data_IF_111870391039
#
_entry.id   IF_111870391039
#
_cell.length_a   1.000
_cell.length_b   1.000
_cell.length_c   1.000
_cell.angle_alpha   90.00
_cell.angle_beta   90.00
_cell.angle_gamma   90.00
#
_symmetry.space_group_name_H-M   'P 1'
#
loop_
_entity.id
_entity.type
_entity.pdbx_description
1 polymer ?
#
# COMPACT_ATOMS: atom_id res chain seq x y z
N UNK A 1 -3.19 -11.26 20.61
CA UNK A 1 -3.46 -10.76 18.67
C UNK A 1 -4.80 -11.88 18.11
N UNK A 2 -4.54 -12.69 18.37
CA UNK A 2 -6.11 -14.02 17.61
C UNK A 2 -7.11 -13.55 17.74
N UNK A 3 -7.50 -13.44 19.64
CA UNK A 3 -8.58 -12.86 19.76
C UNK A 3 -9.40 -11.29 19.46
N UNK A 4 -8.45 -10.78 18.73
CA UNK A 4 -8.95 -9.39 18.07
C UNK A 4 -9.34 -9.84 16.57
N UNK A 5 -8.80 -11.02 16.30
CA UNK A 5 -9.61 -11.25 14.52
C UNK A 5 -10.83 -12.42 14.77
N UNK A 6 -10.60 -13.14 15.74
CA UNK A 6 -12.24 -13.50 16.27
C UNK A 6 -13.14 -12.62 16.62
N UNK A 7 -12.80 -11.74 17.58
CA UNK A 7 -13.98 -10.46 17.92
C UNK A 7 -14.87 -9.91 16.64
N UNK A 8 -14.07 -9.65 15.42
CA UNK A 8 -14.04 -9.43 14.30
C UNK A 8 -14.98 -9.70 13.06
N UNK A 9 -14.89 -11.55 13.73
CA UNK A 9 -15.73 -12.56 12.75
C UNK A 9 -15.15 -13.05 11.60
N UNK A 10 -13.63 -13.07 11.90
CA UNK A 10 -12.90 -13.81 10.80
C UNK A 10 -12.69 -14.90 11.02
N UNK A 11 -12.58 -16.00 10.37
CA UNK A 11 -12.57 -17.21 10.44
C UNK A 11 -12.00 -18.17 11.06
N UNK A 12 -11.84 -19.10 12.36
CA UNK A 12 -10.61 -19.35 12.94
C UNK A 12 -9.61 -19.99 12.67
N UNK A 13 -9.73 -20.73 11.38
CA UNK A 13 -8.63 -21.12 10.35
C UNK A 13 -7.67 -20.49 10.13
N UNK A 14 -8.06 -19.33 9.37
CA UNK A 14 -7.39 -17.98 8.60
C UNK A 14 -6.49 -17.80 9.94
N UNK A 15 -7.12 -16.90 10.80
CA UNK A 15 -6.49 -16.61 12.35
C UNK A 15 -5.08 -17.50 12.59
N UNK A 16 -6.00 -18.80 12.57
CA UNK A 16 -4.44 -19.74 13.10
C UNK A 16 -3.44 -20.00 12.38
N UNK A 17 -3.58 -20.17 11.19
CA UNK A 17 -2.61 -20.34 9.52
C UNK A 17 -2.03 -19.20 9.55
N UNK A 18 -2.68 -17.89 9.82
CA UNK A 18 -1.69 -16.85 9.66
C UNK A 18 -0.80 -16.53 11.10
N UNK A 19 -1.19 -16.50 11.91
CA UNK A 19 -0.03 -16.31 13.75
C UNK A 19 0.59 -17.78 13.51
N UNK A 20 0.63 -18.82 13.00
CA UNK A 20 1.25 -20.01 12.84
C UNK A 20 2.49 -19.36 11.65
N UNK A 21 1.93 -19.02 10.48
CA UNK A 21 2.99 -18.67 9.33
C UNK A 21 3.89 -17.03 9.89
N UNK A 22 3.31 -16.28 10.81
CA UNK A 22 3.79 -15.15 11.40
C UNK A 22 5.37 -15.53 12.29
N UNK A 23 5.08 -16.53 13.02
CA UNK A 23 5.56 -17.00 14.13
C UNK A 23 6.75 -17.87 13.45
N UNK A 24 7.19 -18.30 12.20
CA UNK A 24 7.72 -19.03 11.77
C UNK A 24 8.89 -17.71 11.09
N UNK A 25 8.51 -16.56 10.96
CA UNK A 25 9.18 -15.77 10.15
C UNK A 25 10.12 -15.04 11.60
N UNK A 26 11.65 -15.13 11.54
CA UNK A 26 12.39 -14.48 12.50
C UNK A 26 12.23 -13.33 12.05
N UNK A 27 12.98 -12.22 13.41
CA UNK A 27 13.02 -10.40 13.22
C UNK A 27 14.01 -9.90 12.11
N UNK A 28 14.99 -11.02 11.98
CA UNK A 28 15.95 -10.15 10.98
C UNK A 28 15.13 -10.26 9.52
N UNK A 29 14.65 -11.52 9.45
CA UNK A 29 14.05 -12.03 8.30
C UNK A 29 12.75 -10.94 7.82
N UNK A 30 11.98 -10.92 8.98
CA UNK A 30 11.00 -9.81 8.66
C UNK A 30 11.59 -8.35 8.67
N UNK A 31 12.49 -8.00 9.24
CA UNK A 31 13.56 -6.55 8.49
C UNK A 31 13.69 -6.51 7.14
N UNK A 32 14.36 -7.87 7.44
CA UNK A 32 14.83 -7.55 5.12
C UNK A 32 14.00 -7.11 4.23
N UNK A 33 14.45 -5.32 3.96
CA UNK A 33 13.97 -5.03 2.39
C UNK A 33 13.77 -6.04 1.76
N UNK A 34 12.35 -6.67 0.75
CA UNK A 34 12.16 -6.91 -0.03
C UNK A 34 12.71 -6.55 -1.69
N UNK A 35 13.90 -6.82 -2.16
CA UNK A 35 14.38 -6.46 -3.10
C UNK A 35 13.22 -5.94 -4.28
N UNK A 36 12.91 -4.98 -4.89
CA UNK A 36 11.98 -5.17 -5.90
C UNK A 36 12.35 -4.91 -7.19
N UNK A 37 12.22 -6.22 -8.01
CA UNK A 37 12.40 -6.25 -9.59
C UNK A 37 12.65 -4.55 -10.04
N UNK A 38 13.28 -3.56 -10.45
CA UNK A 38 13.31 -2.32 -11.08
C UNK A 38 12.65 -2.89 -12.41
N UNK A 39 11.20 -2.70 -13.09
CA UNK A 39 10.79 -3.13 -14.05
C UNK A 39 10.46 -1.75 -14.67
N UNK A 40 10.81 -1.64 -16.17
CA UNK A 40 10.22 -0.72 -17.10
C UNK A 40 9.03 -0.68 -17.81
N UNK A 41 8.21 -1.85 -17.12
CA UNK A 41 6.67 -1.96 -17.00
C UNK A 41 5.78 -0.64 -16.76
N UNK A 42 5.26 -0.27 -17.79
CA UNK A 42 4.15 1.29 -17.14
C UNK A 42 3.26 0.62 -16.68
N UNK A 43 2.72 1.24 -15.64
CA UNK A 43 1.71 1.24 -14.96
C UNK A 43 0.47 1.82 -15.27
N UNK A 44 -0.52 0.35 -14.82
CA UNK A 44 -1.92 1.31 -15.65
C UNK A 44 -3.06 0.85 -14.13
N UNK A 45 -3.10 2.32 -13.96
CA UNK A 45 -4.05 2.04 -12.05
C UNK A 45 -5.42 2.46 -12.96
N UNK A 46 -6.29 1.03 -12.27
CA UNK A 46 -7.82 1.43 -12.48
C UNK A 46 -8.46 1.49 -11.19
N UNK A 47 -9.50 2.26 -11.23
CA UNK A 47 -10.26 1.98 -9.73
C UNK A 47 -10.97 0.40 -9.73
N UNK A 48 -10.59 0.08 -8.35
CA UNK A 48 -10.77 -1.28 -7.89
C UNK A 48 -12.71 -0.95 -7.94
N UNK A 49 -13.00 -1.91 -8.54
CA UNK A 49 -14.57 -2.02 -8.78
C UNK A 49 -15.15 -2.94 -9.10
N UNK A 50 -15.78 -3.82 -8.97
CA UNK A 50 -16.10 -5.33 -9.51
C UNK A 50 -16.17 -5.69 -11.22
N UNK A 51 -17.01 -4.71 -11.83
CA UNK A 51 -16.94 -4.79 -13.14
C UNK A 51 -15.46 -4.21 -13.91
N UNK A 52 -14.86 -3.53 -12.89
CA UNK A 52 -13.08 -3.53 -13.99
C UNK A 52 -12.07 -4.32 -13.74
N UNK A 53 -12.74 -5.78 -13.13
CA UNK A 53 -11.86 -6.92 -12.91
C UNK A 53 -11.68 -7.67 -14.63
N UNK A 54 -12.83 -7.75 -15.17
CA UNK A 54 -12.82 -8.00 -16.81
C UNK A 54 -11.64 -7.37 -17.23
N UNK A 55 -11.74 -5.89 -17.56
CA UNK A 55 -10.66 -4.93 -18.24
C UNK A 55 -9.16 -5.42 -17.78
N UNK A 56 -8.96 -5.76 -17.27
CA UNK A 56 -7.19 -6.40 -16.91
C UNK A 56 -7.01 -7.29 -17.66
N UNK A 57 -8.15 -8.26 -17.81
CA UNK A 57 -8.25 -9.56 -19.08
C UNK A 57 -8.34 -8.56 -20.19
N UNK A 58 -8.72 -7.77 -20.54
CA UNK A 58 -9.09 -7.49 -22.34
C UNK A 58 -8.02 -7.00 -22.39
N UNK A 59 -6.68 -6.33 -21.40
CA UNK A 59 -5.82 -4.92 -21.80
C UNK A 59 -4.89 -6.29 -22.22
N UNK A 60 -4.58 -7.37 -21.44
CA UNK A 60 -3.69 -8.32 -21.31
C UNK A 60 -3.57 -9.20 -22.32
N UNK A 61 -4.83 -9.36 -22.91
CA UNK A 61 -5.33 -10.19 -24.26
C UNK A 61 -4.87 -9.28 -25.51
N UNK A 62 -5.45 -8.03 -25.92
CA UNK A 62 -5.24 -7.60 -26.70
C UNK A 62 -3.74 -6.56 -26.50
N UNK A 63 -2.96 -6.83 -25.54
CA UNK A 63 -1.94 -6.26 -25.24
C UNK A 63 -0.47 -6.27 -27.06
N UNK A 64 -0.92 -7.05 -27.84
CA UNK A 64 -0.15 -7.29 -28.68
C UNK A 64 -0.73 -6.66 -29.96
N UNK A 65 -1.88 -5.83 -29.58
CA UNK A 65 -2.30 -4.65 -30.73
C UNK A 65 -1.26 -3.47 -30.52
N UNK A 66 -0.69 -2.98 -29.31
CA UNK A 66 0.30 -1.91 -28.94
C UNK A 66 1.61 -2.46 -29.08
N UNK A 67 1.82 -4.15 -29.13
CA UNK A 67 3.51 -4.07 -29.46
C UNK A 67 3.70 -4.03 -30.43
N UNK A 68 2.90 -4.40 -31.94
CA UNK A 68 2.80 -4.40 -33.29
C UNK A 68 3.07 -3.30 -33.85
N UNK A 69 2.65 -2.28 -33.10
CA UNK A 69 2.69 -0.65 -34.02
C UNK A 69 4.28 -0.34 -33.39
N UNK A 70 4.99 0.27 -35.10
CA UNK A 70 5.74 0.55 -34.78
C UNK A 70 6.30 1.65 -33.71
N UNK A 71 5.57 2.79 -33.64
CA UNK A 71 5.36 4.03 -32.77
C UNK A 71 5.67 3.30 -31.11
N UNK A 72 4.19 2.96 -30.98
CA UNK A 72 4.31 2.26 -29.66
C UNK A 72 4.30 1.46 -28.97
N UNK A 73 4.88 0.43 -29.91
CA UNK A 73 5.72 -1.03 -29.38
C UNK A 73 7.27 -0.76 -28.73
N UNK A 74 7.50 0.72 -28.85
CA UNK A 74 8.95 1.07 -28.16
C UNK A 74 8.73 0.83 -27.03
N UNK A 75 7.77 2.04 -26.76
CA UNK A 75 6.82 2.35 -25.27
C UNK A 75 6.22 1.36 -24.33
N UNK A 76 5.73 0.13 -25.19
CA UNK A 76 4.91 -0.83 -24.51
C UNK A 76 6.00 -2.06 -25.25
N UNK A 77 6.99 -2.03 -24.72
CA UNK A 77 7.96 -3.61 -24.98
C UNK A 77 7.43 -4.58 -23.92
N UNK A 78 6.74 -4.09 -23.46
CA UNK A 78 6.36 -5.56 -21.76
C UNK A 78 4.76 -5.24 -21.59
N UNK A 79 3.77 -6.19 -21.03
CA UNK A 79 2.95 -5.87 -21.03
C UNK A 79 2.34 -4.68 -19.17
N UNK A 80 1.79 -4.01 -19.31
CA UNK A 80 1.66 -2.88 -18.17
C UNK A 80 1.62 -3.27 -17.48
N UNK A 81 1.85 -2.60 -15.63
CA UNK A 81 1.54 -3.60 -14.84
C UNK A 81 0.42 -2.98 -14.24
N UNK A 82 -0.52 -3.67 -14.05
CA UNK A 82 -2.26 -3.36 -13.55
C UNK A 82 -2.04 -3.25 -12.32
N UNK A 83 -2.71 -2.01 -11.64
CA UNK A 83 -3.13 -1.54 -10.25
C UNK A 83 -4.01 -0.85 -10.02
N UNK A 84 -4.59 -1.37 -9.15
CA UNK A 84 -5.98 -0.92 -8.39
C UNK A 84 -6.18 0.22 -7.40
N UNK A 85 -6.47 1.31 -7.68
CA UNK A 85 -6.55 2.84 -6.81
C UNK A 85 -8.01 2.51 -5.94
N UNK A 86 -8.07 2.85 -5.03
CA UNK A 86 -9.48 2.74 -4.30
C UNK A 86 -10.16 4.14 -4.76
N UNK A 87 -11.45 4.01 -4.31
CA UNK A 87 -12.44 5.07 -4.74
C UNK A 87 -12.40 5.62 -3.63
N UNK A 88 -12.53 7.36 -4.12
CA UNK A 88 -12.98 8.48 -3.46
C UNK A 88 -14.31 8.22 -2.52
N UNK A 89 -13.89 7.87 -1.09
CA UNK A 89 -15.21 7.64 0.23
C UNK A 89 -14.97 9.15 0.88
N UNK A 90 -16.25 9.00 1.62
CA UNK A 90 -16.46 10.06 2.10
C UNK A 90 -15.10 10.85 3.21
N UNK A 91 -14.36 9.99 3.51
CA UNK A 91 -13.22 10.17 4.31
C UNK A 91 -12.37 11.10 3.55
N UNK A 92 -12.23 10.75 1.99
CA UNK A 92 -11.02 11.85 1.63
C UNK A 92 -11.88 13.23 1.22
N UNK A 93 -12.90 13.06 1.60
CA UNK A 93 -13.75 14.69 1.98
C UNK A 93 -13.08 15.26 3.16
N UNK A 94 -14.02 14.56 4.08
CA UNK A 94 -13.59 14.74 5.32
C UNK A 94 -12.40 14.70 6.07
N UNK A 95 -11.63 14.77 5.64
CA UNK A 95 -10.00 14.43 6.04
C UNK A 95 -9.22 15.46 5.86
N UNK A 96 -9.78 16.54 6.03
CA UNK A 96 -8.96 18.19 6.29
C UNK A 96 -8.65 18.66 7.57
N UNK A 97 -9.13 18.00 8.41
CA UNK A 97 -8.99 18.94 9.38
C UNK A 97 -6.87 19.27 9.69
N UNK A 98 -6.42 20.54 9.54
CA UNK A 98 -5.05 19.82 9.63
C UNK A 98 -4.53 20.12 11.29
N UNK A 99 -3.96 19.49 11.87
CA UNK A 99 -3.45 19.86 13.14
C UNK A 99 -2.51 20.87 12.87
N UNK A 100 -3.29 21.99 13.77
CA UNK A 100 -2.43 22.99 14.08
C UNK A 100 -1.84 22.77 15.56
N UNK A 101 -0.67 22.29 15.23
CA UNK A 101 0.39 22.27 16.04
C UNK A 101 1.00 23.44 16.53
N UNK A 102 -0.04 24.25 17.59
CA UNK A 102 0.25 25.53 18.29
C UNK A 102 1.70 25.47 19.00
N UNK A 103 2.71 25.81 18.30
CA UNK A 103 4.35 25.49 18.69
C UNK A 103 4.63 26.50 20.28
N UNK A 104 3.55 27.16 20.81
CA UNK A 104 3.97 27.69 21.52
C UNK A 104 2.88 27.75 22.87
N UNK A 105 2.84 26.02 23.21
CA UNK A 105 3.15 25.83 24.58
C UNK A 105 3.45 24.89 25.23
N UNK A 106 5.13 25.12 24.25
CA UNK A 106 6.28 23.83 25.16
C UNK A 106 7.22 24.95 25.39
N UNK A 107 7.39 25.84 24.73
CA UNK A 107 7.91 26.83 25.70
C UNK A 107 8.79 27.21 26.73
N UNK A 108 7.32 26.83 27.91
CA UNK A 108 7.49 27.31 28.94
C UNK A 108 8.55 25.87 30.31
N UNK A 109 7.69 24.94 29.24
CA UNK A 109 8.74 23.58 30.38
C UNK A 109 9.87 22.95 29.82
N UNK A 110 10.74 23.21 28.36
CA UNK A 110 12.39 22.96 28.70
C UNK A 110 12.94 23.97 29.48
N UNK A 111 12.48 24.92 30.06
CA UNK A 111 13.51 25.46 30.66
C UNK A 111 13.73 24.89 32.00
N UNK A 112 13.04 24.38 32.24
CA UNK A 112 13.90 23.28 33.67
C UNK A 112 14.26 22.02 33.55
N UNK A 113 14.12 21.82 32.56
CA UNK A 113 15.41 20.14 32.29
C UNK A 113 16.65 20.70 32.04
N UNK A 114 16.55 21.68 31.57
CA UNK A 114 18.02 22.04 30.85
C UNK A 114 18.81 22.45 31.97
N UNK A 115 18.42 22.51 33.31
CA UNK A 115 19.29 23.41 34.59
C UNK A 115 19.85 22.08 35.78
N UNK A 116 19.72 20.82 34.88
CA UNK A 116 20.15 19.62 35.89
C UNK A 116 21.33 19.00 35.58
N UNK A 117 22.03 19.68 34.37
CA UNK A 117 23.02 19.35 33.49
C UNK A 117 23.97 20.35 32.85
N UNK A 118 24.74 21.20 34.50
CA UNK A 118 26.03 21.62 34.30
C UNK A 118 26.94 21.08 35.47
#
# INVERSE_FOLDING_TARGET
MCQFFDKRGYPVSVVQAGHHRAQKIDLQSALQTAEKENTDRIPFTLTFHPHNHAVKSIILKNFKLLQNDSETGIIFSQPPLISFKRDKNIGNFLDRSSFQTNLNALAHDAKLVLSFIT
#
